data_IF_856871520832
#
_entry.id   IF_856871520832
#
_cell.length_a   1.000
_cell.length_b   1.000
_cell.length_c   1.000
_cell.angle_alpha   90.00
_cell.angle_beta   90.00
_cell.angle_gamma   90.00
#
_symmetry.space_group_name_H-M   'P 1'
#
loop_
_entity.id
_entity.type
_entity.pdbx_description
1 polymer ?
#
# COMPACT_ATOMS: atom_id res chain seq x y z
N UNK A 1 2.33 -20.04 3.55
CA UNK A 1 3.12 -19.23 2.69
C UNK A 1 2.42 -17.66 2.81
N UNK A 2 1.46 -17.69 3.46
CA UNK A 2 1.11 -15.95 3.55
C UNK A 2 1.58 -15.22 5.09
N UNK A 3 1.83 -16.01 6.44
CA UNK A 3 2.97 -15.28 6.78
C UNK A 3 4.27 -15.01 6.67
N UNK A 4 4.63 -15.63 5.70
CA UNK A 4 6.20 -15.09 5.61
C UNK A 4 5.97 -14.38 4.46
N UNK A 5 5.14 -14.27 3.23
CA UNK A 5 4.94 -12.95 2.73
C UNK A 5 4.29 -11.46 3.39
N UNK A 6 3.80 -11.68 4.82
CA UNK A 6 3.50 -10.62 5.74
C UNK A 6 4.63 -10.04 6.53
N UNK A 7 5.45 -11.31 6.69
CA UNK A 7 6.57 -10.59 7.50
C UNK A 7 7.46 -10.12 6.42
N UNK A 8 7.59 -10.46 5.56
CA UNK A 8 8.66 -10.20 4.55
C UNK A 8 8.33 -8.50 4.15
N UNK A 9 7.06 -8.22 4.08
CA UNK A 9 6.16 -7.18 3.14
C UNK A 9 6.16 -6.53 4.15
N UNK A 10 6.13 -6.63 5.63
CA UNK A 10 6.43 -5.65 6.62
C UNK A 10 7.97 -4.94 6.89
N UNK A 11 8.85 -6.66 6.86
CA UNK A 11 10.51 -5.49 6.75
C UNK A 11 10.61 -5.01 5.39
N UNK A 12 10.05 -4.78 4.44
CA UNK A 12 10.44 -3.60 3.54
C UNK A 12 10.06 -2.44 3.66
N UNK A 13 8.84 -2.11 4.50
CA UNK A 13 8.76 -0.65 5.10
C UNK A 13 9.70 -0.16 6.20
N UNK A 14 9.96 -0.86 7.16
CA UNK A 14 10.63 -0.99 8.24
C UNK A 14 12.42 -0.09 8.25
N UNK A 15 12.93 -0.53 6.76
CA UNK A 15 14.05 0.17 6.56
C UNK A 15 13.94 1.72 5.87
N UNK A 16 12.51 1.93 4.97
CA UNK A 16 12.27 3.53 4.97
C UNK A 16 11.66 4.24 6.31
N UNK A 17 11.25 3.88 6.85
CA UNK A 17 11.32 4.18 7.99
C UNK A 17 11.98 4.88 9.25
N UNK A 18 13.00 3.92 9.11
CA UNK A 18 14.68 4.26 10.08
C UNK A 18 15.71 4.98 9.32
N UNK A 19 15.65 5.31 7.76
CA UNK A 19 16.21 6.33 7.11
C UNK A 19 15.12 7.51 7.32
N UNK A 20 14.00 7.54 7.68
CA UNK A 20 13.14 8.89 7.85
C UNK A 20 13.37 9.55 9.02
N UNK A 21 13.62 8.09 10.23
CA UNK A 21 13.85 8.90 11.69
C UNK A 21 15.07 9.29 12.16
N UNK A 22 16.08 8.62 11.09
CA UNK A 22 17.69 9.11 11.26
C UNK A 22 17.81 10.47 10.50
N UNK A 23 17.22 10.79 9.63
CA UNK A 23 17.97 12.00 8.72
C UNK A 23 16.02 12.53 8.64
N UNK A 24 15.70 13.69 9.93
CA UNK A 24 14.87 14.65 9.98
C UNK A 24 15.15 15.53 9.44
N UNK A 25 14.83 15.85 8.20
CA UNK A 25 14.69 16.75 7.32
C UNK A 25 13.40 17.42 7.59
N UNK A 26 13.71 19.29 7.43
CA UNK A 26 12.76 19.88 7.81
C UNK A 26 12.00 20.32 6.14
N UNK A 27 12.18 19.06 5.13
CA UNK A 27 11.80 19.82 3.61
C UNK A 27 11.47 18.87 3.13
N UNK A 28 10.11 18.89 2.97
CA UNK A 28 9.22 18.21 2.28
C UNK A 28 9.54 17.82 1.03
N UNK A 29 10.31 18.20 0.13
CA UNK A 29 10.37 17.39 -0.92
C UNK A 29 11.71 16.12 -0.85
N UNK A 30 12.09 16.07 0.18
CA UNK A 30 13.07 14.81 0.56
C UNK A 30 12.53 13.62 0.57
N UNK A 31 11.16 13.49 0.55
CA UNK A 31 10.29 12.31 0.50
C UNK A 31 9.77 11.67 -0.66
N UNK A 32 9.96 12.64 -1.73
CA UNK A 32 9.91 12.16 -3.36
C UNK A 32 11.15 11.61 -3.75
N UNK A 33 12.28 11.78 -3.19
CA UNK A 33 13.70 11.11 -3.45
C UNK A 33 13.86 9.42 -2.84
N UNK A 34 13.28 9.48 -1.53
CA UNK A 34 12.75 7.88 -0.72
C UNK A 34 11.81 7.07 -1.94
N UNK A 35 10.76 8.34 -2.23
CA UNK A 35 9.29 7.59 -3.07
C UNK A 35 10.28 6.84 -4.82
N UNK A 36 11.12 7.80 -5.34
CA UNK A 36 11.40 7.46 -6.32
C UNK A 36 12.68 6.59 -6.42
N UNK A 37 13.53 6.47 -5.21
CA UNK A 37 14.62 5.12 -5.45
C UNK A 37 13.69 4.24 -4.97
N UNK A 38 12.53 3.91 -4.02
CA UNK A 38 11.78 2.91 -4.08
C UNK A 38 11.19 2.56 -5.69
N UNK A 39 10.70 3.24 -6.05
CA UNK A 39 10.05 2.81 -7.46
C UNK A 39 11.08 2.71 -8.48
N UNK A 40 12.06 2.70 -8.17
CA UNK A 40 13.45 2.66 -9.18
C UNK A 40 13.68 1.01 -9.19
N UNK A 41 13.50 0.98 -7.53
CA UNK A 41 14.22 -0.55 -7.64
C UNK A 41 13.52 -1.70 -7.89
N UNK A 42 11.93 -1.64 -7.32
CA UNK A 42 10.49 -2.43 -8.08
C UNK A 42 10.95 -2.84 -9.12
N UNK A 43 10.71 -1.01 -10.19
CA UNK A 43 11.10 -1.81 -11.46
C UNK A 43 12.30 -2.62 -11.91
N UNK A 44 13.70 -2.40 -12.02
CA UNK A 44 14.87 -3.09 -11.74
C UNK A 44 14.43 -4.16 -12.03
N UNK A 45 13.68 -4.33 -10.55
CA UNK A 45 14.01 -6.38 -9.83
C UNK A 45 12.75 -7.13 -10.51
N UNK A 46 11.73 -6.50 -10.90
CA UNK A 46 10.60 -6.86 -11.93
C UNK A 46 10.79 -6.63 -13.11
N UNK A 47 12.13 -6.16 -14.06
CA UNK A 47 12.66 -6.15 -15.10
C UNK A 47 13.47 -7.44 -15.23
N UNK A 48 14.35 -7.59 -13.92
CA UNK A 48 15.39 -8.77 -13.98
C UNK A 48 14.77 -9.93 -13.97
N UNK A 49 13.75 -9.86 -13.16
CA UNK A 49 12.64 -11.29 -12.63
C UNK A 49 12.33 -11.71 -14.27
N UNK A 50 11.18 -10.77 -14.36
CA UNK A 50 10.80 -10.87 -16.29
C UNK A 50 11.67 -11.39 -16.86
N UNK A 51 13.01 -10.94 -17.04
CA UNK A 51 14.50 -11.62 -17.91
C UNK A 51 14.91 -12.89 -17.33
N UNK A 52 14.91 -12.93 -16.43
CA UNK A 52 15.25 -14.50 -15.89
C UNK A 52 13.91 -15.72 -16.32
N UNK A 53 12.61 -15.20 -15.87
CA UNK A 53 12.10 -15.58 -16.11
C UNK A 53 11.56 -16.59 -17.79
N UNK A 54 11.61 -15.87 -18.39
CA UNK A 54 11.95 -15.62 -19.80
C UNK A 54 12.91 -16.29 -20.23
N UNK A 55 14.03 -16.41 -19.70
CA UNK A 55 15.43 -16.83 -19.85
C UNK A 55 15.27 -18.61 -19.69
N UNK A 56 14.53 -19.06 -18.30
CA UNK A 56 14.32 -20.09 -18.00
C UNK A 56 13.38 -20.79 -18.88
N UNK A 57 12.32 -20.07 -18.92
CA UNK A 57 11.00 -20.77 -19.91
C UNK A 57 11.47 -21.09 -21.26
N UNK A 58 12.32 -20.01 -21.96
CA UNK A 58 12.31 -20.32 -23.59
C UNK A 58 11.48 -20.00 -24.39
N UNK A 59 10.95 -21.18 -25.10
CA UNK A 59 9.79 -21.72 -25.93
C UNK A 59 8.86 -22.05 -24.90
N UNK A 60 8.46 -22.34 -23.68
CA UNK A 60 7.04 -22.17 -22.94
C UNK A 60 6.81 -20.97 -22.58
N UNK A 61 7.16 -19.96 -22.85
CA UNK A 61 6.59 -18.77 -21.75
C UNK A 61 5.54 -18.24 -22.24
N UNK A 62 4.71 -18.86 -21.78
CA UNK A 62 3.11 -18.35 -22.07
C UNK A 62 2.31 -17.11 -21.27
N UNK A 63 2.14 -16.46 -21.37
CA UNK A 63 1.67 -15.25 -20.68
C UNK A 63 0.42 -14.49 -21.13
N UNK A 64 -0.36 -14.80 -20.61
CA UNK A 64 -2.02 -14.98 -20.75
C UNK A 64 -2.08 -13.22 -21.34
N UNK A 65 -2.16 -13.52 -22.39
CA UNK A 65 -2.74 -11.84 -22.91
C UNK A 65 -3.83 -10.91 -22.07
N UNK A 66 -4.98 -11.90 -21.94
CA UNK A 66 -5.81 -11.33 -20.75
C UNK A 66 -5.87 -11.06 -19.24
N UNK A 67 -4.79 -11.12 -18.94
CA UNK A 67 -4.62 -11.35 -17.72
C UNK A 67 -3.34 -10.00 -17.41
N UNK A 68 -2.89 -9.74 -18.88
CA UNK A 68 -2.10 -8.28 -18.77
C UNK A 68 -2.42 -7.53 -18.54
N UNK A 69 -3.49 -6.54 -18.84
CA UNK A 69 -4.06 -5.37 -18.80
C UNK A 69 -4.57 -5.50 -17.17
N UNK A 70 -5.57 -6.42 -17.11
CA UNK A 70 -5.72 -6.03 -15.16
C UNK A 70 -4.66 -6.31 -14.27
N UNK A 71 -4.26 -6.75 -14.75
CA UNK A 71 -2.56 -6.74 -13.97
C UNK A 71 -1.80 -5.63 -14.01
N UNK A 72 -1.98 -4.53 -15.33
CA UNK A 72 -1.19 -4.07 -15.45
C UNK A 72 -1.98 -2.41 -14.31
N UNK A 73 -3.17 -2.90 -14.58
CA UNK A 73 -4.04 -1.59 -13.69
C UNK A 73 -4.28 -2.17 -12.78
N UNK A 74 -4.13 -3.06 -12.10
CA UNK A 74 -3.69 -3.56 -10.49
C UNK A 74 -2.48 -2.64 -10.32
N UNK A 75 -1.51 -3.50 -10.99
CA UNK A 75 0.03 -2.44 -10.68
C UNK A 75 -0.23 -1.21 -10.26
N UNK A 76 -0.67 0.03 -11.24
CA UNK A 76 -0.56 1.33 -11.59
C UNK A 76 -1.74 1.62 -9.98
N UNK A 77 -3.19 0.81 -9.55
CA UNK A 77 -3.64 1.18 -8.36
C UNK A 77 -3.08 1.22 -7.23
N UNK A 78 -1.95 -0.20 -7.46
CA UNK A 78 -1.24 -0.25 -6.16
C UNK A 78 -0.01 0.67 -6.15
N UNK A 79 0.75 1.02 -7.22
CA UNK A 79 1.56 2.01 -6.89
C UNK A 79 1.10 3.15 -6.68
N UNK A 80 -0.20 3.94 -7.33
CA UNK A 80 -0.67 5.42 -6.44
C UNK A 80 -1.36 5.07 -5.09
N UNK A 81 -1.94 3.69 -4.50
CA UNK A 81 -1.67 3.80 -3.16
C UNK A 81 -0.88 3.44 -2.35
N UNK A 82 0.32 3.15 -2.67
CA UNK A 82 1.77 3.21 -1.86
C UNK A 82 2.26 4.50 -1.67
N UNK A 83 1.98 5.65 -2.88
CA UNK A 83 2.93 6.73 -2.69
C UNK A 83 1.70 7.40 -1.97
N UNK A 84 0.22 7.40 -2.12
CA UNK A 84 -0.49 8.51 -0.79
C UNK A 84 -0.07 7.73 0.46
N UNK A 85 -0.11 6.18 0.40
CA UNK A 85 0.61 5.62 1.56
C UNK A 85 1.83 6.17 2.38
N UNK A 86 3.16 6.68 1.67
CA UNK A 86 4.04 7.21 1.88
C UNK A 86 4.16 8.95 2.30
N UNK A 87 3.13 9.34 1.33
CA UNK A 87 2.93 10.65 1.54
C UNK A 87 1.94 10.91 2.56
N UNK A 88 1.36 10.11 3.36
CA UNK A 88 0.27 10.29 4.25
C UNK A 88 1.03 9.98 5.82
N UNK A 89 1.96 9.29 5.60
CA UNK A 89 2.71 8.58 6.62
C UNK A 89 4.03 9.63 7.22
N UNK A 90 3.97 10.39 6.41
CA UNK A 90 4.86 11.96 6.37
C UNK A 90 4.31 13.11 7.14
N UNK A 91 3.64 13.14 7.29
CA UNK A 91 2.34 14.35 7.27
C UNK A 91 1.71 13.99 8.59
N UNK A 92 0.77 12.60 9.11
CA UNK A 92 0.24 12.23 10.07
C UNK A 92 0.88 11.22 10.63
N UNK A 93 2.55 10.94 10.83
CA UNK A 93 3.02 9.68 11.21
C UNK A 93 2.18 8.08 11.19
N UNK A 94 3.01 7.20 10.99
CA UNK A 94 2.93 6.16 10.58
C UNK A 94 2.17 5.16 11.31
N UNK A 95 2.06 5.44 12.56
CA UNK A 95 1.62 4.96 13.52
C UNK A 95 0.00 5.34 13.33
N UNK A 96 -0.68 6.70 12.79
CA UNK A 96 -2.03 6.96 12.46
C UNK A 96 -2.45 6.53 11.10
N UNK A 97 -1.66 6.84 10.35
CA UNK A 97 -1.81 5.93 8.80
C UNK A 97 -2.19 4.68 8.66
N UNK A 98 -1.23 3.83 9.33
CA UNK A 98 -1.57 2.62 9.54
C UNK A 98 -3.35 1.87 9.50
N UNK A 99 -3.84 2.53 11.11
CA UNK A 99 -5.08 2.25 11.31
C UNK A 99 -6.16 2.99 9.80
N UNK A 100 -5.88 4.03 9.62
CA UNK A 100 -6.98 4.49 8.48
C UNK A 100 -7.02 3.97 7.07
N UNK A 101 -5.73 2.93 6.73
CA UNK A 101 -5.86 2.74 5.75
C UNK A 101 -6.22 0.98 5.86
N UNK A 102 -6.01 0.42 6.82
CA UNK A 102 -6.43 -0.78 6.72
C UNK A 102 -8.36 -0.92 7.23
N UNK A 103 -8.24 0.12 7.35
CA UNK A 103 -10.40 0.21 7.37
C UNK A 103 -10.57 0.29 5.96
N UNK A 104 -9.68 1.20 5.28
CA UNK A 104 -10.51 1.10 3.73
C UNK A 104 -11.26 0.08 2.99
N UNK A 105 -9.99 -0.87 2.91
CA UNK A 105 -10.49 -2.32 2.06
C UNK A 105 -11.84 -3.03 3.04
N UNK A 106 -11.81 -2.75 4.20
CA UNK A 106 -12.87 -3.54 5.37
C UNK A 106 -14.42 -2.33 4.82
N UNK A 107 -14.49 -1.20 4.34
CA UNK A 107 -15.77 -0.54 4.43
C UNK A 107 -15.71 -0.76 2.98
N UNK A 108 -15.15 -0.73 2.29
CA UNK A 108 -15.20 -1.41 0.67
C UNK A 108 -15.94 -2.29 0.50
N UNK A 109 -15.20 -3.66 1.14
CA UNK A 109 -16.17 -5.19 1.48
C UNK A 109 -17.55 -4.76 2.08
N UNK A 110 -17.74 -3.89 3.57
CA UNK A 110 -19.03 -3.90 3.99
C UNK A 110 -20.00 -3.27 2.98
N UNK A 111 -19.61 -2.50 2.18
CA UNK A 111 -20.75 -1.53 0.43
C UNK A 111 -20.45 -2.75 -0.18
N UNK A 112 -20.07 -3.23 -0.86
CA UNK A 112 -19.93 -4.36 -1.42
C UNK A 112 -21.24 -5.65 -0.85
N UNK A 113 -21.17 -5.53 0.13
CA UNK A 113 -21.27 -7.27 0.69
C UNK A 113 -22.94 -6.68 0.96
N UNK A 114 -23.49 -5.36 1.79
CA UNK A 114 -24.88 -4.91 2.33
C UNK A 114 -25.80 -4.11 1.48
N UNK A 115 -25.62 -4.20 -0.06
CA UNK A 115 -26.51 -4.29 -0.86
C UNK A 115 -27.83 -3.54 -0.82
N UNK A 116 -27.49 -2.38 -0.94
CA UNK A 116 -28.67 -1.25 -0.78
C UNK A 116 -29.72 -1.19 0.74
N UNK A 117 -30.03 -2.21 1.21
CA UNK A 117 -30.87 -2.47 2.45
C UNK A 117 -30.55 -2.24 4.15
N UNK A 118 -29.63 -1.71 4.52
CA UNK A 118 -29.19 -2.16 5.63
C UNK A 118 -28.13 -0.63 5.61
N UNK A 119 -28.45 0.77 5.16
CA UNK A 119 -27.52 1.76 5.26
C UNK A 119 -27.17 2.50 6.61
N UNK A 120 -27.89 1.63 7.30
CA UNK A 120 -28.11 2.64 8.64
C UNK A 120 -27.11 1.69 9.69
N UNK A 121 -26.68 0.42 9.38
CA UNK A 121 -25.43 -0.46 10.01
C UNK A 121 -24.08 0.12 9.34
N UNK A 122 -23.93 -0.07 7.59
CA UNK A 122 -23.24 0.69 7.37
C UNK A 122 -22.86 1.82 8.01
N UNK A 123 -23.71 3.00 8.51
CA UNK A 123 -23.04 4.11 8.73
C UNK A 123 -22.64 4.28 9.75
N UNK A 124 -23.35 3.42 10.65
CA UNK A 124 -22.63 3.04 12.30
C UNK A 124 -21.24 2.40 12.33
N UNK A 125 -21.06 1.70 11.61
CA UNK A 125 -19.68 1.24 11.43
C UNK A 125 -18.54 2.13 10.72
N UNK A 126 -18.98 2.81 9.60
CA UNK A 126 -18.11 3.99 9.58
C UNK A 126 -18.02 5.26 10.45
N UNK A 127 -19.18 5.08 11.42
CA UNK A 127 -18.93 6.38 12.63
C UNK A 127 -18.03 6.17 13.72
N UNK A 128 -18.26 4.49 13.84
CA UNK A 128 -16.84 3.56 15.42
C UNK A 128 -15.85 3.60 14.57
N UNK A 129 -15.72 3.55 12.65
CA UNK A 129 -14.90 3.68 12.28
C UNK A 129 -13.67 5.07 12.65
N UNK A 130 -14.51 5.98 12.43
CA UNK A 130 -14.09 7.73 12.10
C UNK A 130 -13.66 8.00 14.09
N UNK A 131 -14.09 7.98 14.74
CA UNK A 131 -14.40 7.93 16.09
C UNK A 131 -12.96 7.38 16.64
N UNK A 132 -12.64 6.15 16.23
CA UNK A 132 -11.75 5.36 16.48
C UNK A 132 -10.28 6.26 15.63
N UNK A 133 -9.88 6.09 14.60
CA UNK A 133 -9.12 6.68 14.31
C UNK A 133 -8.95 8.47 14.71
N UNK A 134 -10.30 9.66 15.43
CA UNK A 134 -9.87 10.37 15.72
C UNK A 134 -9.61 10.29 16.73
N UNK A 135 -9.68 9.26 17.65
CA UNK A 135 -8.94 8.71 19.24
C UNK A 135 -7.65 8.69 18.76
N UNK A 136 -6.85 7.30 18.11
CA UNK A 136 -5.82 7.43 17.71
C UNK A 136 -4.83 8.73 17.37
N UNK A 137 -5.69 9.21 16.24
CA UNK A 137 -4.99 10.91 16.21
C UNK A 137 -4.63 11.30 17.07
N UNK A 138 -5.85 12.04 18.28
CA UNK A 138 -5.97 12.73 19.33
C UNK A 138 -4.79 12.19 20.37
N UNK A 139 -4.27 10.88 20.73
CA UNK A 139 -3.93 10.28 20.77
C UNK A 139 -2.22 10.55 20.56
N UNK A 140 -1.89 10.62 19.86
CA UNK A 140 -0.45 11.01 19.44
C UNK A 140 -0.33 12.49 19.37
N UNK A 141 -1.15 13.40 19.77
CA UNK A 141 -0.80 14.68 19.86
C UNK A 141 -0.48 15.11 21.08
#
# INVERSE_FOLDING_TARGET
MTCVLAVLHGLMMTPLEVLQQRQPSNDEYRVFDYIWSFYSTVFVFSTLYFFLYCAIRREKAYVARELVIPSALYGLLWSSGMTFWFLSSHKLSQVVAYPITTRLPAIISAIADVGRNNLLFLAGAIGVGIIGVLLIALSNL
#
